data_IF_536716914449
#
_entry.id   IF_536716914449
#
_cell.length_a   1.000
_cell.length_b   1.000
_cell.length_c   1.000
_cell.angle_alpha   90.00
_cell.angle_beta   90.00
_cell.angle_gamma   90.00
#
_symmetry.space_group_name_H-M   'P 1'
#
loop_
_entity.id
_entity.type
_entity.pdbx_description
1 polymer ?
#
# COMPACT_ATOMS: atom_id res chain seq x y z
N UNK A 1 -14.32 3.86 10.78
CA UNK A 1 -12.91 4.66 10.02
C UNK A 1 -12.39 3.92 9.36
N UNK A 2 -12.49 4.13 8.03
CA UNK A 2 -12.38 3.86 6.54
C UNK A 2 -11.06 3.70 5.90
N UNK A 3 -10.24 4.74 6.72
CA UNK A 3 -8.89 5.10 6.81
C UNK A 3 -8.08 3.77 7.32
N UNK A 4 -8.71 3.25 8.65
CA UNK A 4 -7.76 2.09 9.66
C UNK A 4 -8.63 0.79 8.65
N UNK A 5 -9.27 0.63 8.03
CA UNK A 5 -9.73 -0.57 7.18
C UNK A 5 -8.77 -0.62 5.90
N UNK A 6 -8.34 0.20 5.19
CA UNK A 6 -7.65 0.11 3.86
C UNK A 6 -6.18 0.13 4.49
N UNK A 7 -5.71 0.59 5.30
CA UNK A 7 -4.18 -0.23 6.14
C UNK A 7 -4.25 -1.22 6.59
N UNK A 8 -5.29 -2.07 7.02
CA UNK A 8 -5.26 -3.36 7.66
C UNK A 8 -5.42 -4.18 6.35
N UNK A 9 -6.47 -3.67 5.47
CA UNK A 9 -6.14 -4.38 4.10
C UNK A 9 -5.16 -4.32 3.54
N UNK A 10 -4.09 -3.32 3.60
CA UNK A 10 -2.84 -2.94 2.43
C UNK A 10 -1.44 -3.51 2.99
N UNK A 11 -1.65 -4.09 4.36
CA UNK A 11 -0.40 -3.99 5.34
C UNK A 11 -0.39 -5.24 5.68
N UNK A 12 -1.70 -6.50 5.34
CA UNK A 12 -1.62 -7.63 5.24
C UNK A 12 -0.49 -8.58 4.22
N UNK A 13 0.20 -9.44 4.91
CA UNK A 13 1.11 -10.13 4.23
C UNK A 13 1.14 -10.45 2.94
N UNK A 14 1.93 -10.79 2.10
CA UNK A 14 1.69 -11.10 0.69
C UNK A 14 1.14 -12.36 1.10
N UNK A 15 0.21 -12.93 0.07
CA UNK A 15 0.00 -14.39 0.07
C UNK A 15 1.12 -15.03 -1.10
N UNK A 16 1.68 -15.98 -0.10
CA UNK A 16 2.72 -16.86 -0.77
C UNK A 16 2.31 -17.95 -1.35
N UNK A 17 2.60 -17.58 -3.06
CA UNK A 17 2.04 -18.77 -4.14
C UNK A 17 2.57 -19.64 -3.87
N UNK A 18 1.78 -21.35 -3.03
CA UNK A 18 2.61 -22.26 -3.33
C UNK A 18 2.13 -23.50 -4.51
N UNK A 19 3.06 -24.15 -5.17
CA UNK A 19 2.66 -25.35 -5.74
C UNK A 19 1.49 -25.79 -6.05
N UNK A 20 0.94 -26.27 -5.02
CA UNK A 20 0.24 -26.80 -4.26
C UNK A 20 -1.49 -25.63 -3.81
N UNK A 21 -1.45 -24.74 -3.98
CA UNK A 21 -2.38 -23.34 -3.44
C UNK A 21 -4.05 -24.13 -4.23
N UNK A 22 -3.53 -24.61 -5.56
CA UNK A 22 -4.91 -25.15 -5.64
C UNK A 22 -5.81 -25.95 -5.44
N UNK A 23 -4.60 -27.04 -4.99
CA UNK A 23 -4.98 -28.49 -4.21
C UNK A 23 -5.82 -28.43 -2.93
N UNK A 24 -4.96 -27.22 -2.08
CA UNK A 24 -5.30 -26.78 -0.96
C UNK A 24 -6.47 -25.94 -1.13
N UNK A 25 -6.92 -25.27 -1.67
CA UNK A 25 -7.96 -24.53 -1.71
C UNK A 25 -9.41 -25.36 -1.98
N UNK A 26 -8.86 -26.45 -3.10
CA UNK A 26 -9.60 -27.63 -3.40
C UNK A 26 -9.95 -28.25 -2.46
N UNK A 27 -9.34 -28.81 -1.83
CA UNK A 27 -9.62 -29.83 -0.66
C UNK A 27 -10.17 -28.85 0.71
N UNK A 28 -9.96 -27.50 0.60
CA UNK A 28 -11.00 -26.51 1.72
C UNK A 28 -12.39 -26.64 1.30
N UNK A 29 -12.58 -26.69 0.04
CA UNK A 29 -14.45 -26.10 -0.21
C UNK A 29 -14.95 -27.75 -0.29
N UNK A 30 -14.46 -28.75 -1.10
CA UNK A 30 -14.11 -29.73 -1.40
C UNK A 30 -15.67 -30.76 0.14
N UNK A 31 -15.32 -30.61 1.43
CA UNK A 31 -15.77 -31.08 2.42
C UNK A 31 -16.69 -30.38 2.62
N UNK A 32 -17.37 -28.94 2.89
CA UNK A 32 -18.50 -27.86 2.55
C UNK A 32 -19.36 -28.94 1.61
N UNK A 33 -18.87 -29.02 0.47
CA UNK A 33 -20.00 -29.30 -1.03
C UNK A 33 -20.31 -30.30 -0.12
N UNK A 34 -19.60 -31.29 0.37
CA UNK A 34 -20.31 -32.53 0.85
C UNK A 34 -20.80 -32.39 2.06
N UNK A 35 -20.42 -31.38 2.85
CA UNK A 35 -21.51 -31.34 3.95
C UNK A 35 -23.17 -30.85 3.66
N UNK A 36 -22.95 -29.83 2.66
CA UNK A 36 -24.31 -29.30 1.80
C UNK A 36 -24.81 -30.23 1.16
N UNK A 37 -24.56 -31.72 0.36
CA UNK A 37 -24.95 -32.78 0.26
C UNK A 37 -25.66 -33.55 1.30
N UNK A 38 -24.96 -33.61 1.80
CA UNK A 38 -24.94 -34.53 3.12
C UNK A 38 -26.48 -34.15 3.87
N UNK A 39 -27.06 -32.60 4.19
CA UNK A 39 -27.58 -32.02 4.75
C UNK A 39 -28.86 -31.96 3.72
N UNK A 40 -28.61 -31.46 2.43
CA UNK A 40 -29.73 -31.96 2.12
C UNK A 40 -30.35 -33.14 1.42
N UNK A 41 -29.24 -33.98 1.49
CA UNK A 41 -30.37 -35.78 1.26
C UNK A 41 -31.04 -36.23 2.49
N UNK A 42 -30.02 -35.87 3.53
CA UNK A 42 -30.87 -35.78 4.90
C UNK A 42 -32.58 -35.38 5.19
N UNK A 43 -32.60 -33.98 4.50
CA UNK A 43 -33.66 -32.99 4.87
C UNK A 43 -34.71 -33.70 3.77
N UNK A 44 -34.23 -34.02 2.30
CA UNK A 44 -35.25 -35.30 1.77
C UNK A 44 -35.91 -36.12 2.30
N UNK A 45 -34.93 -37.39 2.39
CA UNK A 45 -35.39 -38.73 3.39
C UNK A 45 -36.52 -38.13 5.12
N UNK A 46 -36.06 -37.26 5.47
CA UNK A 46 -37.38 -36.50 6.48
C UNK A 46 -38.55 -36.11 6.17
N UNK A 47 -38.04 -35.11 5.25
CA UNK A 47 -39.24 -34.92 4.44
C UNK A 47 -40.36 -35.80 3.85
N UNK A 48 -39.78 -36.81 3.20
CA UNK A 48 -40.48 -38.06 2.90
C UNK A 48 -41.11 -38.92 3.73
N UNK A 49 -40.32 -39.01 4.98
CA UNK A 49 -40.80 -39.56 6.26
C UNK A 49 -41.90 -38.94 6.64
N UNK A 50 -42.47 -38.04 6.46
CA UNK A 50 -43.14 -36.69 6.98
C UNK A 50 -44.31 -36.80 6.18
N UNK A 51 -44.55 -37.20 5.10
CA UNK A 51 -44.96 -37.08 3.99
C UNK A 51 -46.03 -38.80 3.98
N UNK A 52 -45.43 -40.08 5.04
CA UNK A 52 -45.71 -41.06 4.83
C UNK A 52 -47.41 -41.15 6.11
N UNK A 53 -48.10 -41.63 5.45
CA UNK A 53 -49.21 -41.99 6.49
C UNK A 53 -49.20 -43.17 7.37
N UNK A 54 -48.63 -42.78 8.90
CA UNK A 54 -48.27 -44.11 10.01
C UNK A 54 -47.08 -43.29 10.76
N UNK A 55 -46.01 -42.00 10.64
CA UNK A 55 -45.36 -41.13 11.33
C UNK A 55 -45.97 -41.35 13.10
N UNK A 56 -44.95 -41.87 13.95
CA UNK A 56 -44.93 -42.16 15.31
C UNK A 56 -43.65 -41.07 15.42
N UNK A 57 -43.84 -39.94 16.22
CA UNK A 57 -42.66 -38.92 16.73
C UNK A 57 -42.52 -37.97 15.53
N UNK A 58 -44.00 -37.09 15.38
CA UNK A 58 -43.65 -35.87 14.37
C UNK A 58 -43.37 -34.76 14.56
N UNK A 59 -43.24 -34.78 16.19
CA UNK A 59 -42.93 -33.50 16.76
C UNK A 59 -40.96 -33.63 16.64
N UNK A 60 -40.57 -35.00 16.96
CA UNK A 60 -38.93 -34.53 17.27
C UNK A 60 -38.46 -34.39 15.66
N UNK A 61 -38.94 -35.17 14.62
CA UNK A 61 -38.86 -35.11 12.78
C UNK A 61 -39.10 -34.07 12.90
N UNK A 62 -40.11 -32.92 13.09
CA UNK A 62 -39.70 -31.59 12.51
C UNK A 62 -38.86 -30.68 13.25
N UNK A 63 -38.51 -31.29 14.68
CA UNK A 63 -36.92 -30.55 14.98
C UNK A 63 -35.92 -30.88 14.26
N UNK A 64 -35.97 -32.49 14.01
CA UNK A 64 -34.43 -32.91 13.00
C UNK A 64 -34.72 -32.05 12.03
N UNK A 65 -35.63 -31.66 11.22
CA UNK A 65 -35.55 -31.32 9.62
C UNK A 65 -35.73 -29.33 10.01
N UNK A 66 -35.81 -29.20 11.13
CA UNK A 66 -35.88 -27.67 11.09
C UNK A 66 -33.86 -27.35 11.48
N UNK A 67 -33.40 -28.17 12.90
CA UNK A 67 -31.77 -28.56 12.98
C UNK A 67 -31.09 -28.99 11.81
N UNK A 68 -31.04 -29.38 10.57
CA UNK A 68 -30.99 -30.11 9.70
C UNK A 68 -30.96 -28.97 8.21
N UNK A 69 -32.42 -28.33 8.39
CA UNK A 69 -31.77 -26.58 7.27
C UNK A 69 -31.20 -26.16 8.12
N UNK A 70 -31.08 -25.69 9.44
CA UNK A 70 -30.15 -24.61 9.75
C UNK A 70 -28.86 -25.28 9.48
N UNK A 71 -28.67 -25.81 9.32
CA UNK A 71 -26.84 -26.62 9.25
C UNK A 71 -26.88 -26.79 7.99
N UNK A 72 -27.89 -26.98 6.70
CA UNK A 72 -27.50 -26.86 5.59
C UNK A 72 -27.41 -25.25 5.09
N UNK A 73 -28.06 -24.43 5.67
CA UNK A 73 -28.07 -22.78 5.68
C UNK A 73 -26.56 -22.37 5.61
N UNK A 74 -26.17 -22.52 7.29
CA UNK A 74 -24.89 -22.37 7.70
C UNK A 74 -23.87 -23.11 6.88
N UNK A 75 -23.73 -24.21 6.46
CA UNK A 75 -23.13 -25.07 5.74
C UNK A 75 -22.69 -23.95 4.01
N UNK A 76 -24.07 -24.09 3.41
CA UNK A 76 -23.86 -23.51 2.41
C UNK A 76 -23.48 -21.98 2.14
N UNK A 77 -23.91 -20.73 3.36
CA UNK A 77 -22.99 -19.96 4.25
C UNK A 77 -21.30 -20.13 3.36
N UNK A 78 -21.03 -20.93 4.56
CA UNK A 78 -19.49 -21.32 4.75
C UNK A 78 -18.94 -21.38 3.17
N UNK A 79 -19.87 -22.72 2.82
CA UNK A 79 -19.38 -22.64 1.02
C UNK A 79 -19.46 -21.05 0.21
N UNK A 80 -20.43 -20.42 0.50
CA UNK A 80 -20.43 -19.48 -0.62
C UNK A 80 -19.44 -18.59 -0.25
N UNK A 81 -19.13 -18.14 0.46
CA UNK A 81 -18.04 -17.27 1.70
C UNK A 81 -16.81 -17.85 0.91
N UNK A 82 -16.56 -19.26 1.09
CA UNK A 82 -14.95 -19.46 0.79
C UNK A 82 -14.93 -19.96 -0.65
N UNK A 83 -15.59 -20.28 -1.39
CA UNK A 83 -16.32 -20.14 -2.62
C UNK A 83 -15.83 -18.44 -3.91
N UNK A 84 -16.41 -17.34 -2.89
CA UNK A 84 -15.90 -16.27 -3.31
C UNK A 84 -14.76 -15.61 -2.98
N UNK A 85 -14.39 -16.27 -1.79
CA UNK A 85 -12.96 -15.64 -1.16
C UNK A 85 -11.97 -16.40 -2.20
N UNK A 86 -11.88 -17.47 -2.75
CA UNK A 86 -11.35 -18.23 -3.74
C UNK A 86 -11.34 -18.14 -4.96
N UNK A 87 -12.20 -17.24 -5.44
CA UNK A 87 -12.34 -16.92 -6.56
C UNK A 87 -13.12 -17.76 -7.27
N UNK A 88 -13.81 -19.21 -6.75
CA UNK A 88 -14.28 -19.98 -7.83
C UNK A 88 -15.62 -19.46 -7.79
N UNK A 89 -15.99 -18.55 -8.92
CA UNK A 89 -17.56 -18.27 -9.09
C UNK A 89 -17.98 -19.73 -9.41
N UNK A 90 -18.95 -20.58 -8.76
CA UNK A 90 -19.76 -21.09 -9.45
C UNK A 90 -19.73 -22.44 -10.37
N UNK A 91 -18.58 -22.93 -10.13
CA UNK A 91 -18.25 -23.72 -11.38
C UNK A 91 -18.48 -25.40 -10.68
N UNK A 92 -19.16 -25.77 -12.10
CA UNK A 92 -19.55 -27.17 -12.10
C UNK A 92 -18.47 -28.13 -11.23
N UNK A 93 -18.56 -29.13 -10.81
CA UNK A 93 -18.05 -30.49 -10.08
C UNK A 93 -16.66 -29.78 -9.80
N UNK A 94 -16.11 -29.93 -8.36
CA UNK A 94 -14.77 -29.67 -8.30
C UNK A 94 -14.32 -30.86 -8.62
N UNK A 95 -15.06 -32.07 -8.47
CA UNK A 95 -14.05 -33.39 -9.09
C UNK A 95 -13.82 -33.25 -10.44
N UNK A 96 -14.46 -32.88 -11.20
CA UNK A 96 -14.13 -32.90 -12.51
C UNK A 96 -13.34 -31.48 -12.68
N UNK A 97 -13.57 -30.54 -12.51
CA UNK A 97 -12.26 -29.55 -12.24
C UNK A 97 -10.66 -29.80 -12.18
N UNK A 98 -10.61 -31.06 -11.10
CA UNK A 98 -9.30 -31.26 -10.78
C UNK A 98 -8.98 -32.09 -11.64
N UNK A 99 -9.69 -32.92 -12.84
CA UNK A 99 -8.81 -33.35 -14.27
C UNK A 99 -8.99 -32.65 -14.92
N UNK A 100 -9.78 -31.28 -15.20
CA UNK A 100 -9.49 -30.89 -16.73
C UNK A 100 -8.07 -29.90 -16.21
N UNK A 101 -7.41 -30.01 -16.90
CA UNK A 101 -6.16 -29.27 -17.41
C UNK A 101 -6.51 -27.86 -17.98
N UNK A 102 -7.69 -27.44 -18.30
CA UNK A 102 -8.02 -26.24 -19.09
C UNK A 102 -7.98 -25.07 -17.95
N UNK A 103 -9.16 -25.94 -17.14
CA UNK A 103 -9.59 -25.06 -15.83
C UNK A 103 -8.40 -24.89 -14.67
N UNK A 104 -7.36 -25.75 -14.54
CA UNK A 104 -6.07 -25.62 -13.88
C UNK A 104 -5.64 -24.67 -14.43
N UNK A 105 -5.15 -24.68 -15.35
CA UNK A 105 -4.65 -23.76 -16.14
C UNK A 105 -4.65 -22.36 -15.92
N UNK A 106 -5.87 -22.02 -16.37
CA UNK A 106 -7.10 -20.33 -16.36
C UNK A 106 -7.12 -20.74 -14.33
N UNK A 107 -7.09 -20.94 -13.68
CA UNK A 107 -6.95 -21.06 -12.20
C UNK A 107 -5.60 -20.28 -11.92
N UNK A 108 -4.48 -20.79 -12.30
CA UNK A 108 -3.23 -20.64 -12.22
C UNK A 108 -2.21 -19.12 -12.85
N UNK A 109 -3.35 -19.14 -13.91
CA UNK A 109 -3.40 -17.75 -14.71
C UNK A 109 -3.84 -16.68 -13.74
N UNK A 110 -4.93 -16.54 -13.04
CA UNK A 110 -6.00 -15.73 -12.11
C UNK A 110 -5.07 -15.36 -11.24
N UNK A 111 -4.52 -16.41 -10.54
CA UNK A 111 -3.32 -16.13 -9.35
C UNK A 111 -1.85 -15.63 -9.49
N UNK A 112 -1.44 -16.10 -10.50
CA UNK A 112 -0.19 -15.91 -10.76
C UNK A 112 -0.63 -14.19 -11.61
N UNK A 113 -1.48 -13.43 -11.67
CA UNK A 113 -1.75 -12.23 -12.27
C UNK A 113 -2.18 -11.55 -10.97
N UNK A 114 -2.61 -12.07 -9.95
CA UNK A 114 -2.60 -11.18 -8.98
C UNK A 114 -1.77 -11.40 -8.15
N UNK A 115 -0.85 -12.36 -7.75
CA UNK A 115 0.72 -11.74 -7.77
C UNK A 115 1.83 -10.94 -8.50
N UNK A 116 1.50 -10.92 -9.46
CA UNK A 116 1.92 -10.09 -10.39
C UNK A 116 1.27 -8.59 -10.06
N UNK A 117 0.26 -8.52 -9.83
CA UNK A 117 -0.69 -6.66 -9.44
C UNK A 117 -0.71 -6.67 -8.21
N UNK A 118 0.07 -7.52 -6.76
CA UNK A 118 0.39 -7.25 -5.66
C UNK A 118 1.72 -6.42 -5.61
N UNK A 119 2.35 -7.62 -6.20
CA UNK A 119 3.89 -7.38 -6.35
C UNK A 119 4.44 -6.06 -6.97
N UNK A 120 3.87 -5.00 -8.13
CA UNK A 120 4.17 -4.24 -8.88
C UNK A 120 3.38 -3.43 -8.09
N UNK A 121 2.29 -3.37 -7.35
CA UNK A 121 1.80 -2.35 -6.60
C UNK A 121 2.98 -1.74 -5.25
N UNK A 122 3.23 -2.73 -4.68
CA UNK A 122 4.16 -3.13 -3.84
C UNK A 122 5.41 -2.59 -4.14
N UNK A 123 5.86 -2.47 -5.58
CA UNK A 123 7.20 -2.26 -5.97
C UNK A 123 6.69 -0.70 -6.14
N UNK A 124 5.79 -0.33 -6.57
CA UNK A 124 5.51 1.48 -6.94
C UNK A 124 5.51 2.16 -5.57
N UNK A 125 4.83 1.14 -4.33
CA UNK A 125 4.59 2.24 -2.86
C UNK A 125 6.46 1.83 -2.58
N UNK A 126 6.92 1.26 -2.10
CA UNK A 126 8.45 1.26 -1.83
C UNK A 126 8.99 2.52 -2.70
N UNK A 127 8.95 2.49 -3.86
CA UNK A 127 9.67 3.68 -4.74
C UNK A 127 9.15 5.04 -4.28
N UNK A 128 7.52 5.00 -4.20
CA UNK A 128 7.12 6.01 -3.66
C UNK A 128 7.83 6.85 -1.95
N UNK A 129 7.84 5.64 -1.41
CA UNK A 129 8.31 5.51 -0.01
C UNK A 129 9.80 6.27 0.05
N UNK A 130 10.73 5.71 -1.01
CA UNK A 130 11.81 5.78 -1.10
C UNK A 130 12.20 7.65 -1.69
N UNK A 131 11.89 8.26 -2.95
CA UNK A 131 11.10 9.34 -3.07
C UNK A 131 10.97 10.17 -2.20
N UNK A 132 10.21 9.88 -1.19
CA UNK A 132 9.48 10.61 -0.10
C UNK A 132 10.62 10.63 1.32
N UNK A 133 11.34 9.90 1.85
CA UNK A 133 12.72 9.81 2.41
C UNK A 133 13.61 10.29 1.75
N UNK A 134 14.17 10.60 0.40
CA UNK A 134 15.73 10.67 -0.02
C UNK A 134 14.60 12.70 -0.35
N UNK A 135 13.67 13.08 -0.04
CA UNK A 135 13.11 14.40 0.29
C UNK A 135 13.05 15.08 1.43
N UNK A 136 13.56 14.19 1.93
CA UNK A 136 13.36 14.54 3.96
C UNK A 136 14.31 14.22 4.51
N UNK A 137 15.53 13.55 4.06
CA UNK A 137 16.79 13.66 4.69
C UNK A 137 18.23 13.60 3.89
N UNK A 138 18.99 14.26 3.96
CA UNK A 138 20.57 13.61 3.82
C UNK A 138 21.31 12.69 5.18
N UNK A 139 20.40 12.50 6.17
CA UNK A 139 20.62 11.88 7.00
C UNK A 139 20.71 10.50 7.22
N UNK A 140 19.81 9.71 6.47
CA UNK A 140 18.98 8.71 6.05
C UNK A 140 19.56 7.27 5.29
N UNK A 141 21.20 7.20 5.30
CA UNK A 141 21.60 6.30 4.33
C UNK A 141 21.72 4.81 4.50
N UNK A 142 21.25 4.24 6.13
CA UNK A 142 20.71 3.14 6.06
C UNK A 142 19.49 2.56 5.78
N UNK A 143 18.68 3.63 5.73
CA UNK A 143 17.38 3.31 5.28
C UNK A 143 17.15 3.03 3.85
N UNK A 144 17.99 4.79 3.20
CA UNK A 144 17.77 4.38 2.02
C UNK A 144 18.45 3.20 0.86
N UNK A 145 19.43 2.43 1.73
CA UNK A 145 20.68 1.23 1.10
C UNK A 145 19.64 0.09 1.16
N UNK A 146 18.69 -0.21 2.49
CA UNK A 146 18.16 -0.99 2.56
C UNK A 146 16.54 -0.91 1.77
N UNK A 147 16.12 -0.08 1.46
CA UNK A 147 14.95 0.16 0.81
C UNK A 147 15.52 0.04 -1.07
N UNK A 148 16.71 0.32 -0.97
CA UNK A 148 17.04 0.56 -2.49
C UNK A 148 17.14 -1.39 -2.71
N UNK A 149 17.95 -1.90 -1.86
CA UNK A 149 18.20 -3.20 -1.86
C UNK A 149 17.12 -4.09 -2.38
N UNK A 150 15.69 -3.80 -1.43
CA UNK A 150 14.60 -4.32 -1.65
C UNK A 150 13.87 -4.22 -2.72
N UNK A 151 13.91 -3.35 -3.32
CA UNK A 151 13.97 -2.54 -4.95
C UNK A 151 14.37 -3.72 -5.98
N UNK A 152 15.86 -3.81 -5.67
CA UNK A 152 16.36 -4.40 -6.92
C UNK A 152 16.42 -6.00 -6.72
N UNK A 153 15.42 -6.99 -5.36
CA UNK A 153 15.68 -7.79 -5.06
C UNK A 153 14.08 -8.17 -5.78
N UNK A 154 13.25 -7.13 -5.67
CA UNK A 154 11.97 -7.32 -6.08
C UNK A 154 11.80 -7.65 -7.53
N UNK A 155 12.10 -6.78 -8.47
CA UNK A 155 12.34 -6.66 -9.89
C UNK A 155 12.57 -8.19 -10.53
N UNK A 156 13.60 -8.58 -9.84
CA UNK A 156 13.90 -10.13 -10.59
C UNK A 156 12.98 -10.99 -10.52
N UNK A 157 12.37 -10.99 -9.24
CA UNK A 157 11.43 -11.91 -8.70
C UNK A 157 10.09 -11.79 -9.38
N UNK A 158 9.35 -10.17 -9.60
CA UNK A 158 8.12 -9.91 -10.32
C UNK A 158 8.52 -10.29 -11.94
N UNK A 159 9.36 -10.59 -12.45
CA UNK A 159 9.99 -10.73 -13.58
C UNK A 159 10.04 -11.96 -13.99
N UNK A 160 9.94 -12.78 -12.78
CA UNK A 160 10.01 -14.49 -12.88
C UNK A 160 8.59 -14.79 -12.80
N UNK A 161 7.69 -14.21 -12.11
CA UNK A 161 6.06 -14.25 -12.24
C UNK A 161 5.84 -14.25 -13.45
N UNK A 162 6.20 -13.13 -14.02
CA UNK A 162 5.60 -12.81 -15.43
C UNK A 162 6.05 -13.79 -16.36
N UNK A 163 7.28 -14.48 -16.35
CA UNK A 163 7.58 -15.11 -16.96
C UNK A 163 6.53 -16.60 -17.47
N UNK A 164 6.12 -16.73 -15.36
CA UNK A 164 5.58 -18.26 -15.46
C UNK A 164 4.35 -17.62 -16.23
N UNK A 165 3.85 -16.71 -15.76
CA UNK A 165 2.36 -15.98 -16.43
C UNK A 165 2.42 -16.56 -17.54
N UNK A 166 3.11 -15.57 -18.01
CA UNK A 166 3.24 -15.79 -19.88
C UNK A 166 3.32 -17.32 -20.29
N UNK A 167 4.06 -18.24 -19.91
CA UNK A 167 4.06 -19.79 -19.86
C UNK A 167 2.59 -20.22 -19.72
N UNK A 168 2.25 -19.94 -18.54
CA UNK A 168 0.62 -20.75 -18.53
C UNK A 168 -0.48 -20.10 -19.78
N UNK A 169 -0.09 -18.85 -19.80
CA UNK A 169 -0.70 -18.24 -21.40
C UNK A 169 -0.67 -18.82 -22.49
N UNK A 170 0.57 -19.47 -23.21
CA UNK A 170 1.29 -20.16 -23.98
C UNK A 170 0.42 -21.70 -23.88
N UNK A 171 0.42 -22.33 -22.64
CA UNK A 171 -0.37 -23.81 -22.41
C UNK A 171 -1.73 -23.27 -23.09
N UNK A 172 -2.96 -22.73 -22.33
CA UNK A 172 -3.73 -21.95 -22.43
C UNK A 172 -4.31 -21.52 -24.20
N UNK A 173 -3.01 -21.50 -24.48
CA UNK A 173 -3.20 -20.79 -25.97
C UNK A 173 -3.55 -22.41 -26.97
N UNK A 174 -2.57 -23.17 -26.75
CA UNK A 174 -2.16 -24.41 -26.56
C UNK A 174 -3.74 -25.22 -26.92
N UNK A 175 -4.10 -25.27 -26.00
CA UNK A 175 -5.27 -26.31 -25.60
C UNK A 175 -6.39 -25.77 -25.99
N UNK A 176 -7.12 -24.63 -26.19
CA UNK A 176 -8.01 -23.99 -27.21
C UNK A 176 -7.50 -24.31 -28.84
N UNK A 177 -6.12 -24.45 -29.24
CA UNK A 177 -5.94 -24.88 -30.43
C UNK A 177 -6.55 -26.23 -30.68
N UNK A 178 -5.82 -27.21 -29.58
CA UNK A 178 -6.78 -28.39 -29.36
C UNK A 178 -8.35 -28.74 -29.28
N UNK A 179 -9.12 -27.60 -29.23
CA UNK A 179 -10.40 -27.67 -28.84
C UNK A 179 -10.97 -28.39 -27.48
N UNK A 180 -9.87 -28.02 -26.44
CA UNK A 180 -10.20 -28.80 -25.40
C UNK A 180 -11.08 -27.40 -24.16
N UNK A 181 -10.62 -26.92 -24.38
CA UNK A 181 -11.19 -25.37 -24.17
C UNK A 181 -13.09 -25.52 -24.54
N UNK A 182 -13.61 -24.45 -23.81
CA UNK A 182 -15.19 -24.37 -23.46
C UNK A 182 -15.06 -23.11 -24.80
N UNK A 183 -16.16 -23.65 -25.73
CA UNK A 183 -16.64 -23.00 -27.07
C UNK A 183 -16.30 -21.54 -27.28
N UNK A 184 -16.61 -20.71 -25.91
CA UNK A 184 -16.33 -19.16 -25.90
C UNK A 184 -15.69 -18.84 -24.97
N UNK A 185 -14.29 -19.51 -24.70
CA UNK A 185 -12.88 -19.24 -23.54
C UNK A 185 -12.96 -17.95 -24.21
N UNK A 186 -12.13 -17.26 -23.86
CA UNK A 186 -11.40 -15.87 -24.23
C UNK A 186 -10.15 -16.22 -23.56
N UNK A 187 -9.28 -16.05 -24.84
CA UNK A 187 -7.67 -16.08 -24.39
C UNK A 187 -6.83 -15.09 -23.08
N UNK A 188 -6.17 -15.11 -21.97
CA UNK A 188 -5.60 -14.74 -21.42
C UNK A 188 -4.43 -13.93 -22.17
N UNK A 189 -4.44 -12.26 -21.67
CA UNK A 189 -3.20 -11.78 -22.54
C UNK A 189 -1.93 -11.51 -22.07
N UNK A 190 -0.87 -11.75 -22.98
CA UNK A 190 0.38 -11.95 -22.13
C UNK A 190 0.44 -10.68 -21.72
N UNK A 191 1.70 -10.67 -20.47
CA UNK A 191 1.94 -9.33 -20.25
C UNK A 191 3.35 -8.86 -20.83
N UNK A 192 3.62 -8.13 -21.12
CA UNK A 192 5.09 -7.46 -22.14
C UNK A 192 6.06 -7.35 -20.86
N UNK A 193 7.01 -7.89 -20.70
CA UNK A 193 7.95 -7.49 -19.22
C UNK A 193 8.97 -6.03 -19.83
N UNK A 194 8.77 -5.69 -21.03
CA UNK A 194 9.11 -4.06 -21.34
C UNK A 194 8.89 -3.01 -20.41
N UNK A 195 7.24 -3.12 -20.54
CA UNK A 195 6.47 -1.98 -20.37
C UNK A 195 5.40 -2.21 -18.54
N UNK A 196 6.41 -3.65 -17.90
CA UNK A 196 5.68 -3.97 -16.86
C UNK A 196 5.72 -3.14 -15.64
N UNK A 197 6.65 -2.12 -15.05
CA UNK A 197 6.94 -1.26 -14.62
C UNK A 197 6.34 0.07 -14.87
N UNK A 198 6.17 0.14 -16.09
CA UNK A 198 5.21 1.60 -16.65
C UNK A 198 3.80 1.65 -16.33
N UNK A 199 3.14 -0.06 -16.24
CA UNK A 199 1.58 -0.12 -16.02
C UNK A 199 1.02 0.36 -14.79
N UNK A 200 -0.23 1.04 -14.43
CA UNK A 200 -0.40 1.23 -13.48
C UNK A 200 -1.56 0.92 -12.88
N UNK A 201 -1.71 0.90 -11.68
CA UNK A 201 -2.96 0.13 -11.11
C UNK A 201 -4.39 -0.08 -11.63
N UNK A 202 -4.58 0.91 -12.43
CA UNK A 202 -5.99 1.34 -13.29
C UNK A 202 -5.69 0.46 -14.40
N UNK A 203 -4.39 -0.33 -15.08
CA UNK A 203 -4.68 -0.37 -16.87
C UNK A 203 -5.51 -1.61 -16.94
N UNK A 204 -6.20 -1.48 -17.45
CA UNK A 204 -6.76 -2.15 -18.57
C UNK A 204 -6.71 -3.73 -18.39
N UNK A 205 -5.08 -4.22 -18.37
CA UNK A 205 -4.43 -5.32 -18.18
C UNK A 205 -5.00 -5.85 -17.09
N UNK A 206 -5.34 -5.30 -16.08
CA UNK A 206 -5.54 -5.41 -15.07
C UNK A 206 -7.37 -5.95 -14.09
N UNK A 207 -8.10 -5.79 -15.78
CA UNK A 207 -9.58 -5.58 -15.52
C UNK A 207 -10.02 -6.88 -15.15
N UNK A 208 -9.83 -8.31 -15.62
CA UNK A 208 -10.08 -9.50 -15.46
C UNK A 208 -9.33 -10.13 -14.24
N UNK A 209 -8.59 -9.69 -13.56
CA UNK A 209 -8.14 -9.93 -12.13
C UNK A 209 -9.36 -9.32 -11.22
N UNK A 210 -10.31 -8.40 -11.61
CA UNK A 210 -10.92 -8.48 -10.66
C UNK A 210 -12.24 -9.34 -10.85
N UNK A 211 -11.69 -10.87 -10.32
CA UNK A 211 -12.67 -11.62 -9.63
C UNK A 211 -13.89 -10.94 -8.34
N UNK A 212 -14.77 -10.35 -9.08
CA UNK A 212 -15.61 -9.65 -8.56
C UNK A 212 -15.53 -10.20 -7.08
N UNK A 213 -14.88 -9.43 -6.10
CA UNK A 213 -14.51 -9.68 -5.01
C UNK A 213 -15.78 -9.63 -4.39
N UNK A 214 -16.32 -10.50 -3.70
CA UNK A 214 -17.31 -10.15 -2.54
C UNK A 214 -18.59 -9.64 -3.29
N UNK A 215 -20.11 -10.10 -2.92
CA UNK A 215 -21.09 -9.79 -3.37
C UNK A 215 -21.49 -9.27 -1.99
N UNK A 216 -20.68 -8.68 -1.30
CA UNK A 216 -20.87 -7.74 0.26
C UNK A 216 -20.29 -6.68 -0.70
N UNK A 217 -20.95 -5.16 -0.30
CA UNK A 217 -20.80 -4.16 -0.74
C UNK A 217 -19.29 -3.58 -0.26
N UNK A 218 -18.70 -3.75 -1.78
CA UNK A 218 -16.90 -3.20 -1.84
C UNK A 218 -16.82 -2.11 -1.04
N UNK A 219 -15.57 -2.26 -0.05
CA UNK A 219 -15.69 -0.99 1.70
C UNK A 219 -15.70 0.45 0.56
N UNK A 220 -16.37 1.14 1.36
CA UNK A 220 -16.28 3.00 1.00
C UNK A 220 -15.05 3.21 0.58
N UNK A 221 -13.93 2.90 1.01
CA UNK A 221 -12.62 3.09 0.70
C UNK A 221 -12.26 2.95 -0.92
N UNK A 222 -12.33 1.69 -1.58
CA UNK A 222 -12.15 2.04 -2.49
C UNK A 222 -13.61 1.75 -3.69
N UNK A 223 -14.88 1.87 -3.61
CA UNK A 223 -15.63 1.93 -4.69
C UNK A 223 -16.42 3.32 -4.00
N UNK A 224 -16.35 3.73 -3.31
CA UNK A 224 -16.84 5.30 -3.33
C UNK A 224 -15.99 6.51 -3.40
N UNK A 225 -16.16 7.30 -4.03
CA UNK A 225 -15.02 8.26 -4.95
C UNK A 225 -14.80 9.50 -3.72
N UNK A 226 -16.32 9.67 -2.86
CA UNK A 226 -16.42 10.91 -1.56
C UNK A 226 -15.52 10.32 -0.84
N UNK A 227 -15.69 9.11 -0.60
CA UNK A 227 -14.42 8.55 0.66
C UNK A 227 -13.05 8.36 0.61
N UNK A 228 -12.81 7.94 -0.99
CA UNK A 228 -11.53 8.04 -0.92
C UNK A 228 -11.07 9.35 -1.34
N UNK A 229 -11.62 10.35 -1.90
CA UNK A 229 -11.23 11.85 -1.54
C UNK A 229 -11.50 12.10 -0.61
N UNK A 230 -12.33 12.06 0.44
CA UNK A 230 -12.22 12.74 2.08
C UNK A 230 -11.11 11.56 2.58
N UNK A 231 -10.44 10.83 2.72
CA UNK A 231 -9.10 9.68 3.21
C UNK A 231 -8.04 10.64 2.69
N UNK A 232 -7.96 11.06 1.39
CA UNK A 232 -6.80 11.60 0.45
C UNK A 232 -6.75 13.27 1.12
N UNK A 233 -7.84 13.86 1.33
CA UNK A 233 -7.93 15.55 2.46
C UNK A 233 -7.76 15.17 3.71
N UNK A 234 -7.94 14.42 4.79
CA UNK A 234 -7.40 14.01 5.60
C UNK A 234 -6.14 13.47 5.76
N UNK A 235 -5.42 13.32 4.89
CA UNK A 235 -4.08 12.24 5.04
C UNK A 235 -3.13 13.91 4.54
N UNK A 236 -3.99 14.13 3.81
CA UNK A 236 -3.05 15.73 2.98
C UNK A 236 -2.98 17.00 4.27
N UNK A 237 -4.47 16.65 4.78
CA UNK A 237 -4.36 17.66 6.42
C UNK A 237 -3.54 16.98 7.59
N UNK A 238 -3.26 16.06 7.53
CA UNK A 238 -2.25 15.26 8.67
C UNK A 238 -1.01 15.65 8.03
N UNK A 239 -0.55 15.59 6.85
CA UNK A 239 0.90 15.55 6.17
C UNK A 239 1.13 17.12 6.18
N UNK A 240 0.09 17.83 6.44
CA UNK A 240 0.06 19.72 6.03
C UNK A 240 0.80 19.78 8.41
N UNK A 241 0.19 19.14 8.86
CA UNK A 241 0.34 19.48 10.61
C UNK A 241 1.47 18.82 10.63
N UNK A 242 1.81 18.00 10.20
CA UNK A 242 3.10 17.35 10.45
C UNK A 242 4.33 18.28 9.73
N UNK A 243 4.38 18.63 8.54
CA UNK A 243 5.04 19.40 7.85
C UNK A 243 5.56 21.20 8.34
N UNK A 244 4.56 21.32 8.73
CA UNK A 244 4.37 22.97 9.72
C UNK A 244 4.98 22.90 11.07
N UNK A 245 4.85 21.52 11.44
CA UNK A 245 5.71 21.43 13.07
C UNK A 245 7.15 21.46 13.05
N UNK A 246 7.37 20.39 11.69
CA UNK A 246 8.76 20.23 11.38
C UNK A 246 9.18 21.39 10.94
N UNK A 247 9.08 22.19 10.19
CA UNK A 247 9.16 23.24 9.59
C UNK A 247 9.76 24.39 11.55
N UNK A 248 8.73 24.35 11.82
CA UNK A 248 8.85 25.18 13.10
C UNK A 248 9.89 24.99 13.86
N UNK A 249 10.29 23.65 14.23
CA UNK A 249 11.58 23.26 15.03
C UNK A 249 12.13 23.15 14.01
N UNK A 250 12.87 23.05 12.97
CA UNK A 250 14.38 23.64 12.08
C UNK A 250 14.19 24.51 12.50
N UNK A 251 13.28 25.78 11.95
CA UNK A 251 13.30 27.19 12.19
C UNK A 251 13.42 27.66 13.33
N UNK A 252 13.50 27.38 14.28
CA UNK A 252 13.58 27.33 15.91
C UNK A 252 15.21 26.78 16.48
N UNK A 253 15.13 26.15 15.55
CA UNK A 253 16.59 25.34 16.07
C UNK A 253 18.10 26.42 15.33
N UNK A 254 17.20 26.11 13.59
CA UNK A 254 18.40 26.96 13.14
C UNK A 254 18.55 28.07 13.90
N UNK A 255 17.45 29.29 14.52
CA UNK A 255 17.77 30.27 15.16
C UNK A 255 18.31 30.20 16.33
N UNK A 256 18.26 29.28 16.80
CA UNK A 256 19.37 29.21 18.40
C UNK A 256 20.61 29.32 18.03
N UNK A 257 21.15 28.43 16.88
CA UNK A 257 22.19 28.26 16.49
C UNK A 257 22.58 29.39 15.78
N UNK A 258 22.20 30.29 15.05
CA UNK A 258 22.38 31.55 14.71
C UNK A 258 22.95 32.77 15.93
N UNK A 259 22.00 32.38 16.93
CA UNK A 259 21.65 33.67 18.59
C UNK A 259 23.11 33.14 18.57
N UNK A 260 23.48 31.71 19.24
CA UNK A 260 25.06 31.18 19.87
C UNK A 260 25.94 32.03 19.06
N UNK A 261 25.81 31.23 17.54
CA UNK A 261 27.42 31.86 16.85
C UNK A 261 27.37 33.85 16.87
N UNK A 262 26.55 34.45 16.73
CA UNK A 262 26.46 35.91 16.91
C UNK A 262 27.00 36.18 18.38
N UNK A 263 26.38 35.77 19.25
CA UNK A 263 26.73 35.96 20.70
C UNK A 263 28.90 35.50 21.02
N UNK A 264 28.83 34.30 20.24
CA UNK A 264 30.10 33.76 20.25
C UNK A 264 30.98 35.14 19.74
N UNK A 265 30.75 35.44 18.06
CA UNK A 265 31.37 36.52 17.59
C UNK A 265 31.57 37.33 18.31
N UNK A 266 30.59 38.13 18.74
CA UNK A 266 30.76 39.12 19.79
C UNK A 266 31.59 39.18 20.94
N UNK A 267 31.42 38.27 21.67
CA UNK A 267 32.83 38.13 22.64
C UNK A 267 34.02 38.05 21.78
N UNK A 268 34.07 37.02 21.07
CA UNK A 268 35.28 37.14 19.88
C UNK A 268 36.21 38.23 19.84
N UNK A 269 35.28 38.95 18.67
CA UNK A 269 35.65 40.43 18.82
C UNK A 269 35.97 41.40 19.92
N UNK A 270 35.14 40.88 21.24
CA UNK A 270 35.73 42.28 22.37
C UNK A 270 37.08 41.65 22.91
N UNK A 271 37.34 40.30 23.17
CA UNK A 271 38.27 39.43 23.31
C UNK A 271 39.44 39.38 22.44
N UNK A 272 39.58 39.75 21.33
CA UNK A 272 40.35 39.52 20.55
C UNK A 272 41.93 40.94 20.31
N UNK A 273 43.04 40.15 20.11
CA UNK A 273 44.39 40.89 19.43
C UNK A 273 44.00 41.43 18.17
N UNK A 274 45.13 42.33 17.48
CA UNK A 274 44.88 42.50 16.98
C UNK A 274 45.40 41.65 15.20
N UNK A 275 45.98 40.78 15.67
CA UNK A 275 46.23 39.36 14.90
C UNK A 275 45.02 38.67 14.15
N UNK A 276 43.91 38.57 14.89
CA UNK A 276 42.23 38.47 14.46
C UNK A 276 41.38 39.01 14.61
N UNK A 277 41.31 40.39 14.45
CA UNK A 277 40.04 41.12 14.43
C UNK A 277 39.93 40.79 12.54
N UNK A 278 41.02 40.84 11.58
CA UNK A 278 40.42 40.77 10.24
C UNK A 278 39.80 39.39 10.38
N UNK A 279 40.13 38.15 10.52
CA UNK A 279 39.39 36.77 10.74
C UNK A 279 37.90 37.12 11.10
N UNK A 280 37.89 37.55 12.30
CA UNK A 280 36.33 37.58 13.19
C UNK A 280 35.57 38.83 12.47
N UNK A 281 35.90 40.07 11.70
CA UNK A 281 35.21 40.59 10.60
C UNK A 281 34.52 40.10 9.38
N UNK A 282 35.78 38.92 8.85
CA UNK A 282 35.40 38.01 7.69
C UNK A 282 33.83 37.17 8.40
N UNK A 283 33.91 36.68 9.31
CA UNK A 283 33.34 35.73 10.21
C UNK A 283 31.76 36.79 10.07
N UNK A 284 32.04 37.78 10.73
CA UNK A 284 31.01 38.57 10.93
C UNK A 284 30.29 38.99 9.63
N UNK A 285 30.49 39.36 8.82
CA UNK A 285 30.19 39.64 7.51
C UNK A 285 29.47 38.39 7.04
N UNK A 286 30.13 37.04 7.29
CA UNK A 286 29.65 35.88 6.46
C UNK A 286 28.14 35.80 7.41
N UNK A 287 28.15 35.77 8.70
CA UNK A 287 26.79 35.45 9.60
C UNK A 287 25.60 37.00 9.24
N UNK A 288 26.35 38.35 8.74
CA UNK A 288 24.92 38.66 8.42
C UNK A 288 24.74 38.51 7.21
N UNK A 289 25.08 38.16 5.99
CA UNK A 289 24.86 38.00 4.70
C UNK A 289 23.84 36.78 4.87
N UNK A 290 24.33 35.16 5.87
CA UNK A 290 23.33 34.31 6.29
C UNK A 290 21.91 34.75 6.83
N UNK A 291 22.33 35.64 7.83
CA UNK A 291 21.06 36.17 8.13
C UNK A 291 20.06 36.95 7.49
N UNK A 292 20.71 37.97 6.30
CA UNK A 292 19.56 38.57 6.01
C UNK A 292 18.61 37.44 4.69
N UNK A 293 19.67 36.58 4.31
CA UNK A 293 19.05 35.33 3.41
C UNK A 293 17.73 34.58 4.04
N UNK A 294 18.21 34.34 5.86
CA UNK A 294 17.26 33.55 6.19
C UNK A 294 15.70 34.54 6.90
N UNK A 295 16.03 35.57 7.26
CA UNK A 295 15.23 36.15 7.97
C UNK A 295 13.69 36.85 6.90
N UNK A 296 13.95 36.86 5.68
CA UNK A 296 13.26 36.87 4.87
C UNK A 296 12.03 35.71 4.61
N UNK A 297 12.59 34.78 4.65
CA UNK A 297 12.28 33.10 4.27
C UNK A 297 11.58 32.87 5.78
N UNK A 298 12.13 33.06 6.91
CA UNK A 298 11.56 32.04 8.37
C UNK A 298 10.66 33.17 8.81
N UNK A 299 10.58 34.58 8.85
CA UNK A 299 9.75 35.12 9.59
C UNK A 299 8.31 35.01 9.08
N UNK A 300 7.73 34.47 8.58
CA UNK A 300 6.61 33.69 8.82
C UNK A 300 6.26 32.46 9.25
N UNK A 301 6.93 31.96 9.85
CA UNK A 301 7.49 30.47 10.76
C UNK A 301 7.29 30.71 11.50
N UNK A 302 6.12 30.14 12.72
CA UNK A 302 5.96 29.80 13.93
C UNK A 302 7.33 29.33 14.09
N UNK A 303 7.96 29.95 15.72
CA UNK A 303 8.73 29.32 16.17
C UNK A 303 7.90 27.76 16.84
N UNK A 304 8.56 26.91 17.28
CA UNK A 304 7.87 25.65 17.85
C UNK A 304 8.04 25.82 19.70
N UNK A 305 9.21 27.01 19.87
CA UNK A 305 8.90 27.38 21.55
C UNK A 305 9.47 28.77 21.46
N UNK A 306 8.72 29.60 22.75
CA UNK A 306 9.17 31.01 23.05
C UNK A 306 10.71 31.15 23.14
N UNK A 307 10.52 31.76 21.53
CA UNK A 307 11.93 32.61 21.50
C UNK A 307 11.72 34.22 21.63
N UNK A 308 12.96 34.47 22.20
CA UNK A 308 12.78 36.36 22.23
C UNK A 308 12.84 36.90 21.55
N UNK A 309 12.54 38.49 21.42
CA UNK A 309 12.30 39.17 20.47
C UNK A 309 13.34 39.55 18.71
N UNK A 310 14.34 39.28 19.04
CA UNK A 310 15.41 39.32 18.33
C UNK A 310 16.27 37.41 18.25
N UNK A 311 16.71 37.09 17.05
CA UNK A 311 17.26 35.74 16.84
C UNK A 311 18.71 36.30 16.44
N UNK A 312 19.06 37.60 15.92
CA UNK A 312 20.21 38.27 15.49
C UNK A 312 20.28 39.17 15.60
N UNK A 313 21.52 39.58 14.79
CA UNK A 313 21.65 41.34 14.53
C UNK A 313 20.65 42.43 14.33
N UNK A 314 20.67 43.68 15.43
CA UNK A 314 20.21 44.45 14.95
C UNK A 314 19.96 45.41 13.73
N UNK A 315 18.95 45.78 13.32
CA UNK A 315 19.00 46.51 12.28
C UNK A 315 20.39 47.46 11.77
N UNK A 316 20.92 48.06 12.72
CA UNK A 316 21.61 49.20 13.68
C UNK A 316 23.18 48.33 12.73
N UNK A 317 23.28 47.14 13.40
CA UNK A 317 24.42 45.76 13.26
C UNK A 317 24.58 45.60 11.95
N UNK A 318 23.75 45.03 11.17
CA UNK A 318 23.29 44.91 9.31
C UNK A 318 23.88 46.25 9.06
N UNK A 319 23.17 47.14 8.96
CA UNK A 319 23.58 48.49 8.17
C UNK A 319 24.80 49.12 8.37
N UNK A 320 25.46 48.61 9.44
CA UNK A 320 26.66 48.64 9.46
C UNK A 320 27.99 48.15 9.09
N UNK A 321 27.64 46.72 9.03
CA UNK A 321 28.53 45.74 7.88
C UNK A 321 27.72 45.51 6.59
N UNK A 322 27.27 46.21 6.45
CA UNK A 322 26.33 46.35 4.49
C UNK A 322 27.36 47.56 3.99
N UNK A 323 27.20 48.65 5.17
CA UNK A 323 28.17 49.84 4.83
C UNK A 323 29.40 49.89 4.54
N UNK A 324 30.34 49.22 5.60
CA UNK A 324 31.62 48.57 5.28
C UNK A 324 31.70 47.72 4.32
N UNK A 325 30.98 47.04 4.14
CA UNK A 325 31.29 46.14 2.49
C UNK A 325 31.91 46.43 1.43
N UNK A 326 30.45 47.67 1.41
CA UNK A 326 30.17 48.66 0.39
C UNK A 326 31.43 49.30 0.06
N UNK A 327 31.53 49.96 0.90
CA UNK A 327 32.86 50.85 1.10
C UNK A 327 34.35 50.20 0.88
N UNK A 328 34.60 49.12 1.31
CA UNK A 328 35.62 48.10 0.83
C UNK A 328 35.83 47.35 -0.47
N UNK A 329 34.39 47.06 -0.92
CA UNK A 329 34.60 46.75 -2.72
C UNK A 329 34.53 48.09 -3.51
N UNK A 330 34.14 49.13 -2.89
CA UNK A 330 34.78 50.26 -4.17
C UNK A 330 36.02 51.06 -4.23
N UNK A 331 37.03 50.68 -3.48
CA UNK A 331 38.20 51.01 -3.34
C UNK A 331 39.23 50.02 -3.97
#
# INVERSE_FOLDING_TARGET
DEWKAQIAHQTKPLPRHSKDCTAEEIGKVLPLEKSVDHHHTHINVLQQELASPGIVDITDKIHCSAHSESMQNSSTQALILKQRSSGLLACVDLEAMKKDKYLQASLDTCALKICIWEQVCHHKFEIKHLECSYRNTIKEHKLHTNVESSIKHCEPTILKLVKAYNTVCDNIHALMQVGRAPRDAIPPRPILCEDLFQLDIDDDIWLDVVVEGDAGVSPGWLADEEVCQGIHLVLQLDCCEEEEWRLSRECTTMQEWFKREWASIIHAEEAAGWDMIYQLQRRTDGLVSVYIQWESKVQHITTAWKMGPTWGPTSSEVAHVVYTQYHASVM
#
